data_IF_501626877260
#
_entry.id   IF_501626877260
#
_cell.length_a   1.000
_cell.length_b   1.000
_cell.length_c   1.000
_cell.angle_alpha   90.00
_cell.angle_beta   90.00
_cell.angle_gamma   90.00
#
_symmetry.space_group_name_H-M   'P 1'
#
loop_
_entity.id
_entity.type
_entity.pdbx_description
1 polymer ?
#
# COMPACT_ATOMS: atom_id res chain seq x y z
N UNK A 1 -12.33 -9.82 -30.32
CA UNK A 1 -11.99 -10.82 -29.36
C UNK A 1 -10.19 -10.54 -29.47
N UNK A 2 -9.74 -10.20 -28.49
CA UNK A 2 -10.02 -10.62 -26.87
C UNK A 2 -9.59 -9.15 -26.15
N UNK A 3 -10.65 -8.57 -25.35
CA UNK A 3 -10.07 -7.46 -24.53
C UNK A 3 -9.38 -8.27 -23.17
N UNK A 4 -8.23 -8.59 -23.38
CA UNK A 4 -7.49 -8.94 -21.98
C UNK A 4 -7.61 -8.08 -21.50
N UNK A 5 -8.57 -8.75 -20.44
CA UNK A 5 -8.73 -8.17 -18.64
C UNK A 5 -8.01 -7.60 -17.85
N UNK A 6 -8.08 -6.42 -17.95
CA UNK A 6 -6.68 -5.81 -17.03
C UNK A 6 -7.60 -6.25 -15.17
N UNK A 7 -6.78 -7.51 -15.00
CA UNK A 7 -6.89 -7.80 -13.96
C UNK A 7 -5.24 -7.47 -13.25
N UNK A 8 -4.86 -6.56 -13.28
CA UNK A 8 -4.22 -6.01 -12.01
C UNK A 8 -4.03 -6.76 -10.87
N UNK A 9 -3.39 -7.45 -10.39
CA UNK A 9 -3.07 -8.16 -9.04
C UNK A 9 -2.85 -7.28 -8.24
N UNK A 10 -3.91 -5.83 -7.52
CA UNK A 10 -4.02 -5.05 -6.98
C UNK A 10 -4.02 -5.70 -5.23
N UNK A 11 -3.12 -6.42 -5.26
CA UNK A 11 -2.68 -6.75 -3.72
C UNK A 11 -3.00 -5.68 -2.28
N UNK A 12 -4.44 -5.58 -1.80
CA UNK A 12 -4.90 -4.62 -0.88
C UNK A 12 -4.31 -5.02 0.21
N UNK A 13 -3.78 -3.79 0.42
CA UNK A 13 -3.00 -3.58 1.94
C UNK A 13 -3.70 -3.42 3.31
N UNK A 14 -3.90 -4.54 3.59
CA UNK A 14 -4.74 -4.48 4.60
C UNK A 14 -4.12 -4.31 6.19
N UNK A 15 -5.30 -3.54 7.06
CA UNK A 15 -5.54 -3.16 8.33
C UNK A 15 -5.66 -4.19 9.36
N UNK A 16 -5.01 -4.19 10.53
CA UNK A 16 -5.49 -4.32 11.52
C UNK A 16 -5.90 -3.79 13.33
N UNK A 17 -6.40 -4.19 13.66
CA UNK A 17 -6.61 -3.74 15.23
C UNK A 17 -5.79 -3.62 16.26
N UNK A 18 -4.74 -4.28 16.07
CA UNK A 18 -3.55 -4.02 16.45
C UNK A 18 -2.34 -4.71 16.27
N UNK A 19 -1.17 -3.93 17.01
CA UNK A 19 0.29 -4.07 16.15
C UNK A 19 0.14 -5.85 16.69
N UNK A 20 0.00 -6.14 17.59
CA UNK A 20 -0.18 -8.32 17.67
C UNK A 20 -0.40 -8.45 16.47
N UNK A 21 -2.01 -8.25 15.78
CA UNK A 21 -2.56 -8.47 14.67
C UNK A 21 -1.44 -9.13 13.41
N UNK A 22 -0.85 -7.51 13.15
CA UNK A 22 0.00 -7.15 12.41
C UNK A 22 1.30 -8.26 12.49
N UNK A 23 1.98 -8.14 13.47
CA UNK A 23 3.45 -9.32 14.08
C UNK A 23 2.69 -10.21 13.93
N UNK A 24 2.06 -11.16 14.18
CA UNK A 24 1.65 -12.25 13.80
C UNK A 24 2.29 -13.10 12.47
N UNK A 25 2.18 -12.03 11.35
CA UNK A 25 3.25 -12.84 10.17
C UNK A 25 4.56 -12.05 10.00
N UNK A 26 5.11 -11.10 11.25
CA UNK A 26 6.74 -10.52 10.77
C UNK A 26 7.68 -12.29 11.14
N UNK A 27 7.19 -13.03 12.10
CA UNK A 27 7.71 -14.21 12.47
C UNK A 27 8.08 -14.74 10.61
N UNK A 28 7.45 -15.32 9.64
CA UNK A 28 7.68 -15.42 8.14
C UNK A 28 8.30 -15.28 7.25
N UNK A 29 8.62 -13.71 8.00
CA UNK A 29 9.18 -12.69 6.76
C UNK A 29 10.68 -13.05 7.45
N UNK A 30 11.42 -13.18 8.64
CA UNK A 30 12.49 -13.53 9.08
C UNK A 30 13.52 -13.95 8.18
N UNK A 31 13.14 -15.48 7.73
CA UNK A 31 13.98 -15.95 6.98
C UNK A 31 13.47 -16.64 5.37
N UNK A 32 12.12 -16.09 5.33
CA UNK A 32 11.35 -16.58 3.81
C UNK A 32 11.16 -15.32 3.31
N UNK A 33 12.26 -14.68 2.78
CA UNK A 33 12.13 -13.28 1.77
C UNK A 33 11.40 -13.74 0.09
N UNK A 34 11.37 -15.17 0.28
CA UNK A 34 10.68 -15.88 -1.15
C UNK A 34 8.80 -15.74 -1.19
N UNK A 35 8.47 -16.20 -0.48
CA UNK A 35 6.54 -16.48 -0.11
C UNK A 35 5.48 -15.03 -0.35
N UNK A 36 5.48 -14.08 0.17
CA UNK A 36 4.84 -13.21 0.04
C UNK A 36 5.48 -11.76 0.08
N UNK A 37 5.88 -10.40 -0.37
CA UNK A 37 6.05 -8.95 -0.10
C UNK A 37 4.78 -8.81 -0.74
N UNK A 38 4.50 -7.57 0.21
CA UNK A 38 3.64 -6.27 -0.31
C UNK A 38 4.52 -5.57 -0.43
N UNK A 39 4.88 -5.06 -2.10
CA UNK A 39 5.52 -3.68 -2.62
C UNK A 39 4.97 -3.01 -2.94
N UNK A 40 5.29 -1.74 -2.69
CA UNK A 40 5.01 -0.62 -3.27
C UNK A 40 5.92 0.40 -4.18
N UNK A 41 5.97 1.56 -4.48
CA UNK A 41 6.62 2.16 -5.14
C UNK A 41 6.75 3.48 -4.45
N UNK A 42 7.89 4.18 -4.81
CA UNK A 42 8.08 5.19 -3.33
C UNK A 42 7.22 6.25 -3.58
N UNK A 43 6.79 6.18 -4.92
CA UNK A 43 5.75 7.72 -5.22
C UNK A 43 4.22 7.21 -4.67
N UNK A 44 3.75 6.03 -4.72
CA UNK A 44 2.29 5.76 -4.28
C UNK A 44 2.35 4.53 -3.35
N UNK A 45 1.25 4.27 -2.38
CA UNK A 45 0.60 3.39 -1.69
C UNK A 45 0.42 2.13 -2.33
N UNK A 46 0.31 1.06 -1.72
CA UNK A 46 -0.58 -0.10 -2.20
C UNK A 46 -2.16 0.72 -1.81
N UNK A 47 -2.86 -0.07 -2.84
CA UNK A 47 -4.61 0.33 -2.34
C UNK A 47 -4.87 -0.15 -1.18
N UNK A 48 -5.70 0.40 -0.64
CA UNK A 48 -6.42 0.18 0.75
C UNK A 48 -7.92 0.47 1.02
N UNK A 49 -8.42 -0.34 2.15
CA UNK A 49 -9.39 -0.21 2.71
C UNK A 49 -9.64 -0.70 4.34
N UNK A 50 -10.10 0.70 4.90
CA UNK A 50 -10.33 0.52 6.75
C UNK A 50 -11.85 0.38 6.42
N UNK A 51 -12.26 -0.48 7.32
CA UNK A 51 -13.97 -0.50 7.69
C UNK A 51 -13.52 -0.19 8.92
N UNK A 52 -14.66 0.88 9.45
CA UNK A 52 -14.96 1.17 10.66
C UNK A 52 -16.40 0.90 10.83
N UNK A 53 -16.91 1.73 12.35
CA UNK A 53 -18.49 1.63 13.21
C UNK A 53 -18.67 3.12 12.14
N UNK A 54 -19.72 3.06 11.72
CA UNK A 54 -20.29 4.75 11.20
C UNK A 54 -19.95 5.55 12.14
N UNK A 55 -19.11 6.88 12.03
CA UNK A 55 -18.77 8.02 12.77
C UNK A 55 -18.69 9.26 12.32
N UNK A 56 -19.39 9.98 13.02
CA UNK A 56 -19.34 11.78 12.19
C UNK A 56 -18.15 12.35 12.26
N UNK A 57 -16.51 11.38 12.41
CA UNK A 57 -14.98 11.61 12.34
C UNK A 57 -14.66 11.58 10.88
N UNK A 58 -14.36 13.07 10.39
CA UNK A 58 -13.96 13.15 9.15
C UNK A 58 -12.45 13.14 8.94
N UNK A 59 -11.83 13.80 9.93
CA UNK A 59 -10.34 14.19 9.76
C UNK A 59 -9.48 12.60 10.39
N UNK A 60 -8.46 12.56 9.34
CA UNK A 60 -7.49 11.00 9.67
C UNK A 60 -6.06 11.71 10.02
N UNK A 61 -5.71 10.91 10.98
CA UNK A 61 -4.32 10.85 11.14
C UNK A 61 -3.82 10.17 10.04
N UNK A 62 -2.70 9.96 9.52
CA UNK A 62 -2.19 8.70 9.02
C UNK A 62 -0.23 9.19 9.23
N UNK A 63 0.40 8.31 9.50
CA UNK A 63 1.57 8.11 10.05
C UNK A 63 2.32 6.77 8.90
N UNK A 64 3.75 6.73 9.26
CA UNK A 64 4.38 6.17 8.36
C UNK A 64 5.71 5.87 9.77
N UNK A 65 5.42 4.10 9.49
CA UNK A 65 6.61 3.76 11.01
C UNK A 65 7.80 2.82 10.06
N UNK A 66 8.69 2.88 10.71
CA UNK A 66 9.50 1.80 10.70
C UNK A 66 9.31 0.52 11.00
N UNK A 67 9.43 -0.36 9.68
CA UNK A 67 8.54 -2.19 10.57
C UNK A 67 9.61 -2.37 11.96
N UNK A 68 11.40 -2.25 11.56
CA UNK A 68 12.17 -2.84 12.75
C UNK A 68 12.49 -2.00 13.30
N UNK A 69 12.17 -1.11 13.82
CA UNK A 69 12.65 0.20 14.74
C UNK A 69 11.23 0.44 15.43
N UNK A 70 10.14 0.64 14.78
CA UNK A 70 9.02 1.13 15.05
C UNK A 70 9.49 2.35 15.63
N UNK A 71 9.76 3.42 14.67
CA UNK A 71 10.44 5.18 14.82
C UNK A 71 9.41 5.31 13.96
N UNK A 72 8.72 6.34 14.22
CA UNK A 72 8.02 7.30 13.33
C UNK A 72 8.72 8.01 12.09
N UNK A 73 8.51 8.01 10.83
CA UNK A 73 9.26 8.43 9.87
C UNK A 73 8.64 10.07 9.60
N UNK A 74 7.16 9.70 8.99
CA UNK A 74 6.79 10.72 8.69
C UNK A 74 4.82 10.71 9.05
N UNK A 75 4.83 12.01 8.98
CA UNK A 75 2.86 11.86 8.63
C UNK A 75 2.79 11.81 7.15
N UNK A 76 2.04 11.22 6.72
CA UNK A 76 1.10 11.16 5.47
C UNK A 76 0.41 12.08 5.12
N UNK A 77 0.18 12.63 4.51
CA UNK A 77 -0.82 13.49 3.83
C UNK A 77 -0.83 13.01 2.29
N UNK A 78 -1.55 12.65 2.31
CA UNK A 78 -2.96 12.19 0.88
C UNK A 78 -3.29 13.71 0.02
N UNK A 79 -2.92 13.66 -1.47
CA UNK A 79 -3.57 14.79 -2.11
C UNK A 79 -5.00 14.30 -2.16
N UNK A 80 -5.61 15.84 -2.39
CA UNK A 80 -7.19 16.02 -2.59
C UNK A 80 -7.89 14.67 -3.06
N UNK A 81 -8.80 14.25 -2.90
CA UNK A 81 -9.25 13.33 -3.59
C UNK A 81 -9.16 11.99 -3.68
N UNK A 82 -7.74 11.86 -2.91
CA UNK A 82 -7.38 10.31 -3.11
C UNK A 82 -8.23 9.45 -1.84
N UNK A 83 -8.58 10.09 -1.00
CA UNK A 83 -9.25 9.48 0.43
C UNK A 83 -10.94 9.58 0.11
N UNK A 84 -11.45 8.32 -0.17
CA UNK A 84 -12.91 8.21 -0.59
C UNK A 84 -13.53 7.64 1.34
N UNK A 85 -14.65 8.29 1.49
CA UNK A 85 -15.55 7.46 2.32
C UNK A 85 -16.54 7.50 2.09
N UNK A 86 -17.03 6.10 1.85
CA UNK A 86 -18.48 5.16 1.72
C UNK A 86 -18.88 5.32 3.33
N UNK A 87 -20.16 5.10 3.29
CA UNK A 87 -21.03 5.00 4.39
C UNK A 87 -22.06 3.81 4.06
N UNK A 88 -22.00 2.77 4.39
CA UNK A 88 -23.31 1.51 4.34
C UNK A 88 -23.61 1.02 5.78
N UNK A 89 -24.71 1.22 5.94
CA UNK A 89 -25.64 0.92 7.10
C UNK A 89 -24.77 1.42 8.29
N UNK A 90 -24.34 0.57 8.76
CA UNK A 90 -23.77 1.03 10.35
C UNK A 90 -22.14 1.01 10.30
N UNK A 91 -21.75 0.66 9.17
CA UNK A 91 -20.55 0.56 8.77
C UNK A 91 -19.66 1.97 7.47
N UNK A 92 -18.75 2.32 7.74
CA UNK A 92 -18.18 3.68 6.95
C UNK A 92 -16.97 2.13 5.86
N UNK A 93 -16.87 2.90 5.01
CA UNK A 93 -15.57 2.49 4.08
C UNK A 93 -14.59 3.29 3.77
N UNK A 94 -13.69 4.00 4.11
CA UNK A 94 -12.07 4.22 4.11
C UNK A 94 -11.44 3.76 2.78
N UNK A 95 -11.66 4.15 1.88
CA UNK A 95 -10.92 3.57 0.33
C UNK A 95 -9.70 4.64 0.05
N UNK A 96 -8.68 4.02 -0.16
CA UNK A 96 -7.82 4.73 -0.79
C UNK A 96 -6.96 3.71 -2.49
N UNK A 97 -7.36 4.34 -3.81
CA UNK A 97 -7.28 3.66 -4.71
C UNK A 97 -5.34 3.05 -5.59
N UNK A 98 -4.70 3.89 -4.61
CA UNK A 98 -3.25 3.76 -5.63
C UNK A 98 -3.07 4.27 -6.66
N UNK A 99 -3.61 5.07 -7.08
CA UNK A 99 -3.44 6.07 -8.22
C UNK A 99 -2.60 7.07 -8.36
N UNK A 100 -2.62 7.87 -7.50
CA UNK A 100 -2.05 9.13 -8.00
C UNK A 100 -0.69 9.09 -6.58
N UNK A 101 0.13 9.93 -7.58
CA UNK A 101 1.69 10.58 -6.85
C UNK A 101 1.71 11.10 -5.33
N UNK A 102 2.89 10.76 -4.77
CA UNK A 102 2.87 12.23 -3.32
C UNK A 102 4.04 12.79 -4.23
N UNK A 103 3.55 13.71 -4.16
CA UNK A 103 4.91 15.46 -4.51
C UNK A 103 6.00 14.80 -4.31
N UNK A 104 6.35 14.77 -3.07
CA UNK A 104 7.57 13.70 -2.85
C UNK A 104 7.49 12.32 -2.06
N UNK A 105 8.37 11.71 -2.78
CA UNK A 105 8.88 10.13 -2.94
C UNK A 105 9.50 9.98 -1.51
N UNK A 106 8.24 8.83 -1.02
CA UNK A 106 9.20 8.20 0.61
C UNK A 106 10.12 7.34 0.38
N UNK A 107 11.36 7.53 1.49
CA UNK A 107 11.99 6.39 1.62
C UNK A 107 12.24 5.24 1.26
N UNK A 108 12.99 4.45 0.63
CA UNK A 108 12.67 2.60 0.66
C UNK A 108 13.03 2.09 1.90
N UNK A 109 12.45 1.04 2.08
CA UNK A 109 12.30 0.13 3.63
C UNK A 109 10.94 -0.25 3.99
N UNK A 110 10.93 -1.34 4.92
CA UNK A 110 9.89 -1.95 5.41
C UNK A 110 9.31 -1.38 6.32
N UNK A 111 8.23 -1.11 5.67
CA UNK A 111 7.42 0.61 6.67
C UNK A 111 5.75 -0.40 7.01
N UNK A 112 5.07 0.53 7.69
CA UNK A 112 3.94 -0.06 7.87
C UNK A 112 3.26 1.48 8.18
N UNK A 113 1.66 1.54 8.06
CA UNK A 113 1.06 2.84 8.30
C UNK A 113 -0.08 2.60 9.51
N UNK A 114 0.45 3.44 10.48
CA UNK A 114 -0.71 3.92 11.14
C UNK A 114 -1.89 4.52 10.91
N UNK A 115 -3.13 4.20 10.81
CA UNK A 115 -4.15 5.07 11.01
C UNK A 115 -4.99 5.43 12.12
N UNK A 116 -5.56 6.43 12.45
CA UNK A 116 -6.88 7.26 13.07
C UNK A 116 -7.46 8.07 13.02
N UNK A 117 -8.88 7.86 13.24
CA UNK A 117 -9.56 9.06 13.19
C UNK A 117 -9.79 9.79 14.80
N UNK A 118 -9.15 9.52 15.65
CA UNK A 118 -9.04 10.09 16.99
C UNK A 118 -10.26 9.30 17.91
N UNK A 119 -10.55 8.14 17.83
CA UNK A 119 -11.54 7.35 18.49
C UNK A 119 -11.13 5.40 18.00
N UNK A 120 -11.03 5.19 16.50
CA UNK A 120 -10.33 4.07 16.06
C UNK A 120 -9.36 4.27 15.57
N UNK A 121 -8.46 3.37 15.96
CA UNK A 121 -6.94 2.89 15.53
C UNK A 121 -6.40 1.74 14.76
N UNK A 122 -5.82 1.82 13.61
CA UNK A 122 -5.38 0.24 12.53
C UNK A 122 -4.05 0.70 12.25
N UNK A 123 -3.71 -0.71 12.22
CA UNK A 123 -1.90 -1.11 11.43
C UNK A 123 -1.79 -1.69 10.57
N UNK A 124 -1.22 -1.16 9.21
CA UNK A 124 -1.27 -1.96 7.87
C UNK A 124 -0.06 -2.79 8.30
N UNK A 125 -0.50 -4.16 7.14
CA UNK A 125 0.41 -5.25 7.08
C UNK A 125 2.11 -4.41 6.86
N UNK A 126 3.06 -5.33 6.80
CA UNK A 126 4.46 -4.55 6.51
C UNK A 126 4.26 -4.56 5.35
N UNK A 127 4.72 -3.71 4.13
CA UNK A 127 5.01 -3.65 2.83
C UNK A 127 6.47 -2.84 3.18
N UNK A 128 7.03 -3.40 1.87
CA UNK A 128 8.26 -2.65 1.54
C UNK A 128 8.06 -1.67 0.34
N UNK A 129 8.46 -0.55 0.95
CA UNK A 129 8.52 0.68 -0.28
C UNK A 129 9.95 0.38 -0.86
N UNK A 130 10.11 0.48 -2.01
CA UNK A 130 11.33 0.49 -2.84
C UNK A 130 10.86 1.47 -4.05
N UNK A 131 12.48 1.55 -5.06
CA UNK A 131 12.46 2.50 -5.99
C UNK A 131 11.90 0.78 -7.21
N UNK A 132 11.48 1.83 -8.68
CA UNK A 132 10.93 0.74 -9.72
C UNK A 132 12.42 1.27 -10.64
N UNK A 133 13.43 1.51 -10.42
CA UNK A 133 14.49 2.13 -11.71
C UNK A 133 14.83 0.14 -12.65
N UNK A 134 14.90 0.46 -13.76
CA UNK A 134 15.32 -0.43 -14.87
C UNK A 134 16.11 -2.20 -13.86
N UNK A 135 16.51 -1.52 -13.02
CA UNK A 135 17.49 -2.58 -12.43
C UNK A 135 17.03 -3.19 -11.56
N UNK A 136 15.94 -3.04 -10.59
CA UNK A 136 14.59 -3.48 -10.03
C UNK A 136 13.80 -4.32 -11.40
N UNK A 137 13.61 -3.99 -11.94
CA UNK A 137 12.81 -4.41 -12.59
C UNK A 137 13.23 -5.51 -13.70
N UNK A 138 14.43 -5.78 -13.69
CA UNK A 138 15.24 -6.52 -14.53
C UNK A 138 15.53 -7.96 -13.06
N UNK A 139 15.89 -7.50 -11.93
CA UNK A 139 15.59 -8.54 -11.07
C UNK A 139 14.11 -9.16 -10.78
N UNK A 140 13.16 -8.53 -11.05
CA UNK A 140 11.84 -8.78 -10.77
C UNK A 140 11.29 -9.82 -11.90
N UNK A 141 11.80 -9.81 -13.03
CA UNK A 141 11.99 -10.01 -14.72
C UNK A 141 12.95 -11.85 -14.38
N UNK A 142 14.07 -11.66 -13.35
CA UNK A 142 15.22 -12.51 -13.32
C UNK A 142 14.63 -13.69 -12.33
N UNK A 143 13.89 -13.21 -11.52
CA UNK A 143 13.72 -13.98 -10.43
C UNK A 143 12.09 -14.39 -10.04
N UNK A 144 11.04 -13.82 -10.74
CA UNK A 144 10.14 -13.50 -10.86
C UNK A 144 9.62 -15.09 -11.25
N UNK A 145 9.03 -15.70 -10.99
CA UNK A 145 8.94 -17.13 -11.69
C UNK A 145 7.36 -17.00 -12.42
N UNK A 146 7.36 -17.60 -13.43
CA UNK A 146 6.71 -17.32 -14.75
C UNK A 146 4.98 -17.05 -14.82
N UNK A 147 4.25 -17.46 -13.17
CA UNK A 147 3.03 -17.81 -13.02
C UNK A 147 2.42 -16.97 -12.22
N UNK A 148 3.10 -15.70 -11.35
CA UNK A 148 2.47 -14.86 -10.43
C UNK A 148 2.43 -13.46 -10.95
N UNK A 149 2.93 -13.32 -12.23
CA UNK A 149 3.38 -11.41 -12.49
C UNK A 149 2.92 -11.10 -13.45
N UNK A 150 1.73 -10.44 -13.56
CA UNK A 150 1.30 -9.72 -14.60
C UNK A 150 1.41 -7.69 -14.29
N UNK A 151 2.86 -7.58 -14.50
CA UNK A 151 3.14 -6.15 -15.06
C UNK A 151 2.14 -5.12 -15.63
N UNK A 152 1.76 -4.26 -15.06
CA UNK A 152 1.05 -2.78 -15.62
C UNK A 152 2.21 -2.17 -15.90
N UNK A 153 2.02 -2.18 -17.82
CA UNK A 153 2.53 -1.19 -18.48
C UNK A 153 2.15 0.41 -18.48
N UNK A 154 3.38 1.35 -17.27
CA UNK A 154 3.04 2.27 -17.65
C UNK A 154 4.33 3.26 -18.34
N UNK A 155 4.15 2.73 -19.62
CA UNK A 155 4.64 3.46 -20.72
C UNK A 155 4.27 3.94 -21.78
N UNK A 156 3.21 5.13 -21.54
CA UNK A 156 2.98 5.67 -22.73
C UNK A 156 2.92 7.36 -22.22
N UNK A 157 4.50 7.57 -22.58
CA UNK A 157 4.89 8.87 -22.62
C UNK A 157 5.71 9.21 -23.92
N UNK A 158 5.01 8.69 -25.07
CA UNK A 158 6.17 9.58 -26.07
C UNK A 158 4.67 9.57 -27.05
N UNK A 159 4.14 11.38 -27.12
CA UNK A 159 3.51 11.77 -27.98
C UNK A 159 4.71 12.58 -29.02
N UNK A 160 4.97 11.92 -30.04
CA UNK A 160 5.60 12.52 -31.19
C UNK A 160 4.89 13.25 -31.90
N UNK A 161 4.71 14.55 -33.18
CA UNK A 161 3.98 15.09 -33.60
C UNK A 161 3.12 14.58 -34.59
#
# INVERSE_FOLDING_TARGET
MNEFNQNILKTVLPFYTSTDHQNHRKSWCKDDMRGFALISPRSTFLPFQIVRPTNAVTSYTWQLFDAETDILLSTITFPAGQIDTATSGTQDFISYFGTDVFLSPYECGKRYIYWSDGTNEKWSEVFTIMDFDDDTLEIFRKYGDDSQLRLINLTDKRITI
#
